data_IF_019868303459
#
_entry.id   IF_019868303459
#
_cell.length_a   1.000
_cell.length_b   1.000
_cell.length_c   1.000
_cell.angle_alpha   90.00
_cell.angle_beta   90.00
_cell.angle_gamma   90.00
#
_symmetry.space_group_name_H-M   'P 1'
#
loop_
_entity.id
_entity.type
_entity.pdbx_description
1 polymer ?
#
# COMPACT_ATOMS: atom_id res chain seq x y z
N UNK A 1 13.85 -10.18 23.31
CA UNK A 1 14.52 -9.09 22.77
C UNK A 1 15.08 -8.48 24.08
N UNK A 2 16.03 -7.46 23.31
CA UNK A 2 16.73 -6.76 24.24
C UNK A 2 15.59 -5.66 24.82
N UNK A 3 15.99 -5.18 26.00
CA UNK A 3 14.68 -4.18 26.71
C UNK A 3 14.82 -2.74 26.59
N UNK A 4 16.11 -2.66 25.83
CA UNK A 4 16.39 -1.13 25.26
C UNK A 4 17.18 -1.52 24.10
N UNK A 5 16.67 0.16 23.36
CA UNK A 5 17.59 0.18 22.25
C UNK A 5 19.12 1.02 22.27
N UNK A 6 20.16 0.41 21.75
CA UNK A 6 21.82 0.99 21.86
C UNK A 6 21.64 2.64 22.60
N UNK A 7 20.76 3.03 22.08
CA UNK A 7 20.50 4.90 22.54
C UNK A 7 19.47 4.64 23.39
N UNK A 8 19.99 4.74 24.71
CA UNK A 8 19.07 5.03 25.71
C UNK A 8 18.40 6.70 25.85
N UNK A 9 17.61 6.85 25.04
CA UNK A 9 16.89 8.23 25.59
C UNK A 9 15.49 7.70 26.40
N UNK A 10 15.57 8.77 27.97
CA UNK A 10 14.40 8.36 29.27
C UNK A 10 12.94 9.13 28.54
N UNK A 11 13.19 9.06 26.77
CA UNK A 11 11.48 9.46 26.52
C UNK A 11 10.79 7.88 26.30
N UNK A 12 9.78 7.84 27.09
CA UNK A 12 8.69 6.41 26.58
C UNK A 12 7.98 6.83 25.25
N UNK A 13 8.04 8.04 24.93
CA UNK A 13 7.27 8.80 23.81
C UNK A 13 7.89 7.87 22.21
N UNK A 14 6.92 7.46 21.51
CA UNK A 14 7.01 6.58 20.33
C UNK A 14 6.75 7.46 19.38
N UNK A 15 7.70 7.54 17.54
CA UNK A 15 7.09 8.47 16.70
C UNK A 15 5.94 7.55 16.15
N UNK A 16 5.67 6.51 16.90
CA UNK A 16 4.35 5.55 16.19
C UNK A 16 3.08 5.87 17.01
N UNK A 17 3.48 6.65 17.90
CA UNK A 17 2.23 7.43 18.52
C UNK A 17 1.52 8.56 17.91
N UNK A 18 2.93 9.14 17.27
CA UNK A 18 2.38 10.73 16.14
C UNK A 18 1.23 10.36 15.26
N UNK A 19 0.79 10.82 14.44
CA UNK A 19 -0.32 10.50 13.55
C UNK A 19 0.84 11.58 12.04
N UNK A 20 0.88 10.89 11.29
CA UNK A 20 1.45 11.14 9.79
C UNK A 20 1.33 12.85 9.36
N UNK A 21 0.21 13.21 9.97
CA UNK A 21 0.29 14.84 9.09
C UNK A 21 0.53 15.37 10.74
N UNK A 22 0.96 14.68 11.78
CA UNK A 22 2.20 15.70 12.98
C UNK A 22 3.45 15.54 12.49
N UNK A 23 3.38 14.66 11.76
CA UNK A 23 5.52 14.22 11.33
C UNK A 23 5.26 15.43 10.26
N UNK A 24 4.39 15.48 8.69
CA UNK A 24 4.47 15.53 8.03
C UNK A 24 3.89 17.30 8.05
N UNK A 25 4.59 18.54 8.20
CA UNK A 25 3.96 19.82 8.66
C UNK A 25 3.54 20.38 7.05
N UNK A 26 3.85 19.80 6.09
CA UNK A 26 3.96 20.56 4.68
C UNK A 26 2.00 20.08 4.14
N UNK A 27 1.24 21.13 4.24
CA UNK A 27 -0.08 21.21 3.78
C UNK A 27 0.15 20.32 2.35
N UNK A 28 0.71 20.72 0.96
CA UNK A 28 0.79 20.19 -0.19
C UNK A 28 1.48 18.75 0.06
N UNK A 29 2.48 18.19 0.77
CA UNK A 29 2.36 16.83 1.25
C UNK A 29 1.49 16.22 1.85
N UNK A 30 0.57 16.65 2.75
CA UNK A 30 -0.90 16.08 3.62
C UNK A 30 -1.86 15.95 2.56
N UNK A 31 -2.14 16.88 1.71
CA UNK A 31 -3.24 17.18 0.60
C UNK A 31 -3.17 15.63 -0.63
N UNK A 32 -1.82 15.83 -0.82
CA UNK A 32 -0.80 14.74 -1.81
C UNK A 32 -1.59 13.45 -0.90
N UNK A 33 -0.91 13.16 0.16
CA UNK A 33 -0.78 11.56 1.56
C UNK A 33 -2.84 11.51 1.08
N UNK A 34 -3.53 12.26 1.62
CA UNK A 34 -4.92 12.49 1.41
C UNK A 34 -5.53 12.13 0.39
N UNK A 35 -5.54 12.45 -0.50
CA UNK A 35 -5.86 12.17 -2.08
C UNK A 35 -5.46 10.63 -2.43
N UNK A 36 -3.87 10.28 -2.05
CA UNK A 36 -3.59 8.96 -2.15
C UNK A 36 -4.21 8.24 -1.73
N UNK A 37 -4.42 8.34 -0.81
CA UNK A 37 -5.52 6.98 0.62
C UNK A 37 -6.43 6.90 -0.38
N UNK A 38 -6.83 8.37 -0.65
CA UNK A 38 -8.65 7.91 -1.03
C UNK A 38 -8.77 7.41 -2.39
N UNK A 39 -7.79 7.42 -3.21
CA UNK A 39 -7.98 6.98 -4.68
C UNK A 39 -7.04 5.80 -5.42
N UNK A 40 -5.62 5.90 -4.77
CA UNK A 40 -5.07 4.76 -5.03
C UNK A 40 -5.90 3.16 -5.41
N UNK A 41 -5.37 2.55 -6.47
CA UNK A 41 -6.24 1.58 -6.65
C UNK A 41 -5.57 0.61 -6.14
N UNK A 42 -4.69 0.17 -5.56
CA UNK A 42 -3.82 -0.72 -4.49
C UNK A 42 -5.26 -0.23 -3.41
N UNK A 43 -4.91 0.73 -2.38
CA UNK A 43 -5.85 0.59 -1.83
C UNK A 43 -6.96 0.38 -1.30
N UNK A 44 -7.93 0.47 -2.90
CA UNK A 44 -9.28 0.81 -3.28
C UNK A 44 -9.39 -1.38 -3.50
N UNK A 45 -8.63 -1.83 -3.23
CA UNK A 45 -8.02 -2.75 -3.79
C UNK A 45 -7.76 -3.90 -2.56
N UNK A 46 -7.28 -3.29 -2.09
CA UNK A 46 -6.76 -3.40 -0.05
C UNK A 46 -8.24 -3.98 0.15
N UNK A 47 -9.15 -2.43 0.69
CA UNK A 47 -10.42 -2.38 0.89
C UNK A 47 -11.46 -3.12 0.63
N UNK A 48 -11.47 -3.63 -0.72
CA UNK A 48 -12.26 -4.84 -1.19
C UNK A 48 -11.98 -5.88 -1.12
N UNK A 49 -10.65 -6.26 -0.70
CA UNK A 49 -10.22 -7.64 0.02
C UNK A 49 -10.66 -7.46 1.39
N UNK A 50 -10.96 -6.94 1.96
CA UNK A 50 -11.51 -6.58 3.92
C UNK A 50 -12.94 -6.86 3.83
N UNK A 51 -13.52 -6.47 2.51
CA UNK A 51 -15.24 -6.60 2.59
C UNK A 51 -15.27 -7.97 2.36
N UNK A 52 -14.48 -8.64 1.15
CA UNK A 52 -14.63 -10.22 0.61
C UNK A 52 -14.27 -10.99 1.69
N UNK A 53 -13.51 -10.94 2.60
CA UNK A 53 -13.05 -11.76 3.75
C UNK A 53 -13.73 -11.48 5.38
N UNK A 54 -14.28 -10.42 4.98
CA UNK A 54 -15.37 -9.80 6.36
C UNK A 54 -16.90 -11.20 5.56
N UNK A 55 -17.15 -10.94 4.94
CA UNK A 55 -18.00 -12.28 4.09
C UNK A 55 -18.07 -13.51 3.91
N UNK A 56 -16.69 -13.97 3.69
CA UNK A 56 -16.31 -15.09 3.93
C UNK A 56 -16.57 -15.65 5.18
N UNK A 57 -15.62 -14.79 6.28
CA UNK A 57 -16.15 -15.23 7.65
C UNK A 57 -17.35 -15.19 8.06
N UNK A 58 -18.68 -14.58 7.68
CA UNK A 58 -19.81 -14.74 8.15
C UNK A 58 -20.18 -15.68 7.19
N UNK A 59 -19.79 -16.73 6.27
CA UNK A 59 -20.47 -17.46 5.66
C UNK A 59 -19.88 -18.99 6.73
N UNK A 60 -18.97 -18.80 6.89
CA UNK A 60 -18.03 -19.58 7.76
C UNK A 60 -19.33 -19.64 9.29
N UNK A 61 -19.30 -18.66 9.54
CA UNK A 61 -20.23 -18.45 10.79
C UNK A 61 -21.71 -18.80 10.60
N UNK A 62 -22.26 -18.95 9.60
CA UNK A 62 -23.60 -19.23 8.97
C UNK A 62 -23.79 -20.54 9.32
N UNK A 63 -22.46 -21.39 9.72
CA UNK A 63 -22.98 -22.99 9.91
C UNK A 63 -22.82 -23.05 10.59
N UNK A 64 -23.05 -21.99 12.19
CA UNK A 64 -23.66 -22.72 13.14
C UNK A 64 -24.99 -22.34 13.50
N UNK A 65 -25.95 -22.29 12.64
CA UNK A 65 -27.36 -22.26 12.35
C UNK A 65 -27.66 -22.90 11.71
N UNK A 66 -28.82 -23.54 12.03
CA UNK A 66 -29.69 -24.49 10.80
C UNK A 66 -29.80 -23.86 9.34
N UNK A 67 -29.73 -24.84 8.37
CA UNK A 67 -30.07 -24.29 7.07
C UNK A 67 -31.20 -24.81 6.92
N UNK A 68 -32.10 -23.88 5.65
CA UNK A 68 -33.22 -24.01 5.47
C UNK A 68 -33.68 -23.88 3.62
N UNK A 69 -33.63 -24.84 3.44
CA UNK A 69 -34.00 -24.99 1.42
C UNK A 69 -35.10 -25.24 1.21
N UNK A 70 -35.64 -24.38 0.72
CA UNK A 70 -36.72 -24.56 -0.04
C UNK A 70 -36.58 -25.08 -1.91
N UNK A 71 -37.68 -26.09 -2.41
CA UNK A 71 -37.22 -26.29 -3.49
C UNK A 71 -38.94 -26.33 -4.49
N UNK A 72 -39.12 -25.52 -4.94
CA UNK A 72 -40.46 -26.18 -6.05
C UNK A 72 -39.76 -26.82 -7.40
N UNK A 73 -41.09 -27.52 -7.34
CA UNK A 73 -41.08 -28.24 -9.00
C UNK A 73 -42.15 -28.76 -9.92
N UNK A 74 -42.43 -29.00 -10.95
CA UNK A 74 -43.18 -28.98 -11.58
C UNK A 74 -42.11 -29.91 -13.04
N UNK A 75 -42.87 -31.36 -13.13
CA UNK A 75 -42.32 -32.32 -14.05
C UNK A 75 -43.67 -33.29 -14.16
N UNK A 76 -43.38 -33.07 -15.76
CA UNK A 76 -44.40 -34.02 -16.56
C UNK A 76 -43.47 -35.71 -16.72
N UNK A 77 -43.86 -36.62 -16.70
CA UNK A 77 -43.37 -37.85 -16.66
C UNK A 77 -44.04 -38.90 -16.99
N UNK A 78 -43.57 -39.43 -18.73
CA UNK A 78 -44.33 -39.63 -19.29
C UNK A 78 -43.67 -41.50 -19.34
N UNK A 79 -44.50 -41.91 -18.62
CA UNK A 79 -44.88 -43.53 -18.67
C UNK A 79 -45.00 -44.41 -19.15
N UNK A 80 -44.39 -45.81 -19.50
CA UNK A 80 -44.88 -46.93 -20.77
C UNK A 80 -44.76 -48.37 -19.78
N UNK A 81 -45.53 -48.29 -19.05
CA UNK A 81 -44.98 -49.54 -18.13
C UNK A 81 -45.43 -51.26 -19.45
N UNK A 82 -44.78 -51.39 -20.21
CA UNK A 82 -45.23 -52.23 -21.17
C UNK A 82 -46.45 -52.66 -22.06
N UNK A 83 -47.46 -51.71 -21.85
CA UNK A 83 -48.68 -51.73 -22.79
C UNK A 83 -48.85 -50.68 -23.43
N UNK A 84 -49.51 -50.99 -24.79
CA UNK A 84 -50.37 -49.80 -25.18
C UNK A 84 -50.63 -48.21 -25.20
N UNK A 85 -50.62 -48.45 -23.35
CA UNK A 85 -51.47 -46.55 -22.94
C UNK A 85 -50.35 -46.20 -22.40
N UNK A 86 -49.82 -44.64 -22.85
CA UNK A 86 -49.14 -43.77 -22.41
C UNK A 86 -49.68 -42.86 -21.66
N UNK A 87 -49.07 -42.83 -20.27
CA UNK A 87 -49.83 -41.99 -19.30
C UNK A 87 -48.93 -40.92 -18.99
N UNK A 88 -49.06 -39.89 -19.50
CA UNK A 88 -48.49 -38.83 -18.90
C UNK A 88 -49.12 -38.56 -17.32
N UNK A 89 -48.18 -38.27 -16.44
CA UNK A 89 -47.99 -37.87 -14.93
C UNK A 89 -47.66 -36.75 -14.76
N UNK A 90 -48.18 -35.23 -14.77
CA UNK A 90 -47.93 -34.14 -14.17
C UNK A 90 -48.35 -34.17 -12.80
N UNK A 91 -46.83 -33.76 -12.31
CA UNK A 91 -46.65 -33.63 -10.69
C UNK A 91 -46.06 -32.50 -10.68
N UNK A 92 -46.56 -31.41 -9.66
CA UNK A 92 -45.85 -30.28 -9.22
C UNK A 92 -45.73 -30.54 -7.68
N UNK A 93 -45.18 -30.11 -7.30
CA UNK A 93 -44.55 -30.31 -5.29
C UNK A 93 -43.62 -28.88 -5.14
N UNK A 94 -44.03 -28.71 -3.57
CA UNK A 94 -42.92 -27.92 -2.77
C UNK A 94 -42.56 -28.48 -1.62
N UNK A 95 -41.34 -28.62 -1.47
CA UNK A 95 -40.50 -29.28 -0.90
C UNK A 95 -39.61 -28.43 0.32
N UNK A 96 -39.44 -28.10 1.28
CA UNK A 96 -38.68 -27.78 2.57
C UNK A 96 -38.14 -28.78 3.46
N UNK A 97 -36.62 -28.44 3.41
CA UNK A 97 -35.72 -29.30 4.57
C UNK A 97 -35.21 -28.28 4.92
N UNK A 98 -34.82 -28.79 6.48
CA UNK A 98 -34.33 -28.20 7.36
C UNK A 98 -33.06 -28.93 7.70
N UNK A 99 -32.05 -28.75 8.14
CA UNK A 99 -30.70 -29.08 7.96
C UNK A 99 -30.06 -28.47 9.23
N UNK A 100 -29.39 -29.33 10.20
CA UNK A 100 -28.57 -28.62 11.43
C UNK A 100 -27.56 -29.53 11.44
N UNK A 101 -26.19 -29.01 11.47
CA UNK A 101 -24.98 -30.11 11.85
C UNK A 101 -24.37 -29.60 12.90
N UNK A 102 -24.82 -30.57 14.25
CA UNK A 102 -24.36 -30.13 15.33
C UNK A 102 -22.36 -30.51 15.72
N UNK A 103 -21.85 -29.37 16.22
CA UNK A 103 -20.91 -29.02 15.73
C UNK A 103 -19.90 -29.90 17.27
N UNK A 104 -20.04 -31.58 17.20
CA UNK A 104 -19.54 -32.34 18.43
C UNK A 104 -17.99 -31.85 18.87
N UNK A 105 -17.14 -31.98 16.97
CA UNK A 105 -16.20 -32.09 17.38
C UNK A 105 -15.33 -30.95 16.90
N UNK A 106 -15.91 -29.68 16.71
CA UNK A 106 -15.63 -28.36 17.04
C UNK A 106 -15.17 -28.05 15.44
N UNK A 107 -15.40 -28.77 14.28
CA UNK A 107 -15.26 -28.27 12.79
C UNK A 107 -15.79 -27.00 12.56
N UNK A 108 -16.57 -26.69 13.00
CA UNK A 108 -17.70 -25.39 12.63
C UNK A 108 -16.80 -24.36 13.59
N UNK A 109 -16.40 -24.41 14.62
CA UNK A 109 -15.31 -23.84 15.27
C UNK A 109 -14.12 -23.34 15.33
N UNK A 110 -13.35 -24.41 14.59
CA UNK A 110 -12.15 -24.54 14.04
C UNK A 110 -12.26 -23.68 12.57
N UNK A 111 -13.56 -23.96 11.97
CA UNK A 111 -13.46 -23.13 10.53
C UNK A 111 -13.59 -21.56 10.29
N UNK A 112 -14.66 -21.45 11.93
CA UNK A 112 -14.56 -19.63 12.31
C UNK A 112 -13.49 -19.21 12.94
N UNK A 113 -12.86 -19.76 13.49
CA UNK A 113 -11.28 -19.02 13.76
C UNK A 113 -10.44 -18.81 12.72
N UNK A 114 -10.36 -19.67 12.31
CA UNK A 114 -9.34 -20.16 10.80
C UNK A 114 -10.03 -18.50 9.73
N UNK A 115 -11.48 -18.84 9.55
CA UNK A 115 -11.68 -17.36 8.88
C UNK A 115 -11.99 -16.24 9.70
N UNK A 116 -11.82 -16.21 11.13
CA UNK A 116 -11.69 -14.78 11.40
C UNK A 116 -10.17 -14.30 11.67
N UNK A 117 -8.87 -15.26 11.94
CA UNK A 117 -7.94 -14.76 11.88
C UNK A 117 -7.41 -14.42 10.44
N UNK A 118 -8.00 -15.23 9.53
CA UNK A 118 -7.53 -14.61 7.83
C UNK A 118 -8.18 -13.29 7.51
N UNK A 119 -9.73 -12.92 8.36
CA UNK A 119 -10.33 -11.58 8.14
C UNK A 119 -9.14 -10.83 8.94
N UNK A 120 -8.62 -10.92 10.13
CA UNK A 120 -7.93 -9.61 10.78
C UNK A 120 -6.47 -9.82 10.46
N UNK A 121 -6.11 -10.72 9.56
CA UNK A 121 -5.04 -10.75 8.98
C UNK A 121 -5.14 -9.56 7.70
N UNK A 122 -6.13 -9.58 6.97
CA UNK A 122 -6.29 -8.57 6.17
C UNK A 122 -6.41 -7.49 6.18
N UNK A 123 -7.28 -7.02 7.37
CA UNK A 123 -7.41 -6.00 8.23
C UNK A 123 -5.79 -5.48 8.57
N UNK A 124 -4.88 -6.27 8.72
CA UNK A 124 -3.73 -5.51 9.40
C UNK A 124 -2.32 -5.38 7.64
N UNK A 125 -2.96 -5.85 6.90
CA UNK A 125 -2.68 -6.35 5.87
C UNK A 125 -2.88 -5.02 4.83
N UNK A 126 -4.21 -4.32 4.98
CA UNK A 126 -4.61 -2.85 4.67
C UNK A 126 -3.78 -1.90 5.15
N UNK A 127 -4.02 -2.21 6.76
CA UNK A 127 -3.10 -1.24 7.52
C UNK A 127 -1.38 -0.71 7.16
N UNK A 128 -0.79 -1.92 6.83
CA UNK A 128 0.63 -2.12 6.04
C UNK A 128 0.60 -1.24 5.17
N UNK A 129 0.02 -1.77 3.54
CA UNK A 129 -0.66 -1.04 2.77
C UNK A 129 -0.44 0.43 3.01
N UNK A 130 -1.11 1.10 3.97
CA UNK A 130 -1.77 2.56 4.12
C UNK A 130 -0.38 3.48 4.60
N UNK A 131 0.35 2.61 5.48
CA UNK A 131 1.54 3.02 6.28
C UNK A 131 2.69 3.10 4.75
N UNK A 132 2.91 2.51 4.10
CA UNK A 132 3.70 2.23 2.54
C UNK A 132 3.46 3.27 1.88
N UNK A 133 2.21 3.35 1.47
CA UNK A 133 1.80 3.99 0.63
C UNK A 133 2.11 5.89 0.80
N UNK A 134 2.12 5.79 2.01
CA UNK A 134 1.99 7.38 3.26
C UNK A 134 3.64 7.47 2.95
N UNK A 135 4.36 6.55 3.14
CA UNK A 135 5.81 6.82 3.04
C UNK A 135 6.38 7.11 1.67
N UNK A 136 6.16 5.61 0.85
CA UNK A 136 5.73 5.85 -0.67
C UNK A 136 5.87 7.73 -1.33
N UNK A 137 4.80 8.37 -1.18
CA UNK A 137 4.15 9.84 -1.29
C UNK A 137 5.57 10.52 -0.93
N UNK A 138 5.67 10.33 0.88
CA UNK A 138 6.40 11.26 1.27
C UNK A 138 8.01 11.49 0.53
N UNK A 139 8.55 10.11 0.50
CA UNK A 139 9.82 9.87 -0.25
C UNK A 139 9.83 10.71 -1.47
N UNK A 140 9.04 10.22 -2.39
CA UNK A 140 8.73 10.86 -4.02
C UNK A 140 8.83 12.24 -3.78
N UNK A 141 7.90 12.79 -2.59
CA UNK A 141 7.96 13.91 -2.61
C UNK A 141 9.03 15.55 -2.17
N UNK A 142 9.56 14.40 -1.22
CA UNK A 142 11.41 15.28 -0.88
C UNK A 142 12.29 14.78 -1.89
N UNK A 143 12.61 13.82 -2.45
CA UNK A 143 12.90 13.63 -3.97
C UNK A 143 12.51 14.93 -5.19
N UNK A 144 11.20 15.06 -5.35
CA UNK A 144 11.18 15.82 -5.97
C UNK A 144 11.50 17.32 -5.57
N UNK A 145 10.86 17.91 -4.64
CA UNK A 145 11.78 19.24 -3.67
C UNK A 145 13.33 19.00 -3.88
N UNK A 146 14.02 18.01 -3.64
CA UNK A 146 15.37 17.89 -3.86
C UNK A 146 16.21 18.38 -5.23
N UNK A 147 15.25 17.56 -6.08
CA UNK A 147 15.49 17.46 -7.56
C UNK A 147 15.39 18.76 -8.34
N UNK A 148 14.45 19.66 -7.73
CA UNK A 148 13.99 20.72 -8.30
C UNK A 148 15.35 21.51 -7.88
N UNK A 149 15.82 21.73 -6.22
CA UNK A 149 16.47 22.95 -5.98
C UNK A 149 17.89 22.47 -6.70
N UNK A 150 18.49 20.66 -7.14
CA UNK A 150 19.44 20.48 -7.80
C UNK A 150 19.42 22.00 -9.66
N UNK A 151 18.27 21.63 -9.71
CA UNK A 151 17.79 22.64 -11.26
C UNK A 151 18.43 23.54 -11.24
N UNK A 152 17.93 23.98 -10.00
CA UNK A 152 17.82 25.62 -9.55
C UNK A 152 19.46 25.51 -9.79
N UNK A 153 20.39 25.13 -8.57
CA UNK A 153 21.57 25.10 -8.44
C UNK A 153 22.26 24.98 -10.17
N UNK A 154 21.99 24.13 -10.68
CA UNK A 154 22.96 24.14 -11.97
C UNK A 154 22.52 24.94 -12.99
N UNK A 155 21.31 25.73 -13.03
CA UNK A 155 21.01 26.51 -13.69
C UNK A 155 21.70 28.13 -13.05
N UNK A 156 21.93 28.00 -12.17
CA UNK A 156 22.79 29.19 -11.41
C UNK A 156 23.95 29.32 -11.97
N UNK A 157 24.60 28.11 -11.91
CA UNK A 157 26.14 27.69 -11.88
C UNK A 157 26.20 27.92 -13.44
N UNK A 158 25.43 27.43 -14.63
CA UNK A 158 25.49 27.60 -15.89
C UNK A 158 25.80 29.24 -16.43
N UNK A 159 24.72 30.09 -15.42
CA UNK A 159 25.03 31.42 -15.82
C UNK A 159 26.74 31.66 -15.27
N UNK A 160 26.86 31.47 -14.09
CA UNK A 160 28.71 31.96 -13.88
C UNK A 160 29.22 31.01 -14.75
N UNK A 161 29.23 30.12 -15.21
CA UNK A 161 29.92 29.19 -16.66
C UNK A 161 30.11 30.30 -17.86
N UNK A 162 28.76 30.81 -18.31
CA UNK A 162 28.88 31.42 -19.23
C UNK A 162 29.36 32.68 -19.11
N UNK A 163 29.67 33.03 -17.38
CA UNK A 163 30.40 34.72 -17.47
C UNK A 163 32.05 34.27 -17.55
N UNK A 164 32.29 32.98 -17.19
CA UNK A 164 33.50 32.96 -16.95
C UNK A 164 34.21 32.39 -18.62
N UNK A 165 33.20 31.56 -19.45
CA UNK A 165 33.24 31.43 -20.88
C UNK A 165 33.86 33.15 -21.32
N UNK A 166 33.02 34.08 -21.57
CA UNK A 166 33.23 34.57 -21.76
C UNK A 166 34.78 36.03 -21.05
N UNK A 167 34.58 35.93 -20.19
CA UNK A 167 36.23 36.37 -19.61
C UNK A 167 37.41 35.16 -20.10
N UNK A 168 37.23 34.22 -20.10
CA UNK A 168 38.43 33.80 -20.45
C UNK A 168 38.35 33.83 -22.35
N UNK A 169 37.30 34.27 -23.21
CA UNK A 169 37.23 34.46 -24.60
C UNK A 169 38.16 35.64 -24.45
N UNK A 170 37.77 36.68 -23.86
CA UNK A 170 38.79 37.91 -23.70
C UNK A 170 40.22 38.16 -23.50
N UNK A 171 40.64 37.31 -22.32
CA UNK A 171 42.03 37.20 -22.04
C UNK A 171 42.38 36.18 -23.32
N UNK A 172 42.23 35.29 -24.16
CA UNK A 172 42.70 34.69 -25.07
C UNK A 172 43.06 35.63 -26.21
N UNK A 173 41.87 36.43 -26.53
CA UNK A 173 41.88 37.56 -27.86
C UNK A 173 43.31 38.06 -27.37
N UNK A 174 42.91 39.14 -25.91
CA UNK A 174 43.82 39.72 -25.78
C UNK A 174 45.60 39.39 -25.19
N UNK A 175 45.33 37.91 -26.01
CA UNK A 175 46.73 37.36 -25.93
C UNK A 175 47.35 36.73 -24.28
N UNK A 176 46.74 36.99 -23.12
CA UNK A 176 47.03 37.37 -22.21
C UNK A 176 46.73 35.36 -21.50
N UNK A 177 46.32 34.38 -22.25
CA UNK A 177 45.89 33.07 -21.56
C UNK A 177 46.24 32.02 -22.83
N UNK A 178 46.34 31.06 -22.70
CA UNK A 178 46.53 29.82 -24.01
C UNK A 178 44.77 29.68 -24.46
N UNK A 179 44.89 29.21 -25.33
CA UNK A 179 43.51 28.13 -26.27
C UNK A 179 43.39 27.52 -25.23
N UNK A 180 43.91 26.62 -24.55
CA UNK A 180 43.65 25.52 -23.98
C UNK A 180 42.64 25.89 -22.55
N UNK A 181 42.84 27.07 -21.94
CA UNK A 181 42.21 27.80 -20.98
C UNK A 181 40.68 28.04 -21.53
N UNK A 182 40.53 28.79 -22.82
CA UNK A 182 39.58 28.85 -23.09
C UNK A 182 38.27 27.76 -23.29
N UNK A 183 39.34 26.77 -24.17
CA UNK A 183 38.72 25.23 -24.64
C UNK A 183 38.15 24.83 -23.38
N UNK A 184 38.81 24.43 -21.98
CA UNK A 184 38.65 24.24 -20.73
C UNK A 184 36.71 24.79 -20.50
N UNK A 185 36.71 26.30 -20.26
CA UNK A 185 35.70 27.43 -19.95
C UNK A 185 34.76 26.51 -20.31
N UNK A 186 34.79 26.74 -21.99
CA UNK A 186 33.49 25.80 -22.87
C UNK A 186 33.18 24.74 -22.56
N UNK A 187 34.23 23.06 -21.98
CA UNK A 187 33.86 22.04 -21.83
C UNK A 187 32.91 22.19 -20.84
N UNK A 188 33.59 23.05 -19.74
CA UNK A 188 32.56 23.24 -18.03
C UNK A 188 31.15 23.48 -18.29
N UNK A 189 31.21 24.59 -19.20
CA UNK A 189 29.72 25.07 -19.60
C UNK A 189 29.26 24.12 -20.08
N UNK A 190 29.29 23.31 -21.17
CA UNK A 190 28.71 22.25 -22.16
C UNK A 190 28.11 21.04 -21.22
N UNK A 191 29.22 20.71 -20.39
CA UNK A 191 29.02 19.62 -19.39
C UNK A 191 27.75 20.03 -18.59
N UNK A 192 28.16 21.18 -17.81
CA UNK A 192 26.69 22.21 -16.63
C UNK A 192 25.57 21.80 -17.68
N UNK A 193 25.80 22.38 -18.93
CA UNK A 193 24.15 22.65 -19.43
C UNK A 193 23.65 21.36 -19.57
N UNK A 194 24.50 20.01 -20.24
CA UNK A 194 23.94 18.99 -20.14
C UNK A 194 23.48 18.46 -19.20
N UNK A 195 23.20 18.81 -17.67
CA UNK A 195 22.87 18.23 -16.85
C UNK A 195 21.46 18.73 -16.74
N UNK A 196 21.02 20.05 -17.18
CA UNK A 196 19.69 19.99 -17.09
C UNK A 196 18.72 19.78 -17.78
N UNK A 197 18.46 18.98 -19.16
CA UNK A 197 17.86 18.06 -19.41
C UNK A 197 17.36 16.71 -18.77
N UNK A 198 18.66 16.27 -18.04
CA UNK A 198 18.84 14.81 -17.32
C UNK A 198 17.92 14.92 -16.25
N UNK A 199 17.97 16.27 -15.32
CA UNK A 199 16.99 16.81 -14.08
C UNK A 199 16.03 17.00 -14.52
N UNK A 200 15.59 18.01 -15.69
CA UNK A 200 13.81 17.74 -16.05
C UNK A 200 13.22 16.92 -16.33
N UNK A 201 14.15 15.45 -17.28
CA UNK A 201 13.53 14.60 -16.84
C UNK A 201 13.46 13.64 -15.77
N UNK A 202 14.19 13.72 -15.15
CA UNK A 202 14.38 12.99 -13.51
C UNK A 202 12.96 13.64 -12.81
N UNK A 203 12.42 14.97 -12.94
CA UNK A 203 11.25 15.62 -12.15
C UNK A 203 10.36 15.34 -12.81
N UNK A 204 10.11 15.22 -14.55
CA UNK A 204 8.94 14.59 -14.88
C UNK A 204 8.86 13.39 -14.80
N UNK A 205 9.60 12.05 -14.36
CA UNK A 205 9.29 10.43 -13.71
C UNK A 205 8.86 11.18 -12.20
N UNK A 206 9.39 11.62 -11.49
CA UNK A 206 8.72 12.14 -9.83
C UNK A 206 7.58 12.28 -9.87
N UNK A 207 7.14 13.64 -10.45
CA UNK A 207 6.00 13.64 -10.89
C UNK A 207 5.00 12.75 -11.37
N UNK A 208 5.27 12.48 -12.70
CA UNK A 208 4.49 10.89 -12.83
C UNK A 208 4.12 9.66 -11.85
N UNK A 209 5.46 9.41 -11.18
CA UNK A 209 5.15 8.37 -10.26
C UNK A 209 4.09 8.94 -8.95
N UNK A 210 4.50 10.31 -8.57
CA UNK A 210 3.26 10.90 -7.51
C UNK A 210 2.42 10.45 -7.81
N UNK A 211 1.71 11.22 -9.04
CA UNK A 211 0.48 10.99 -9.42
C UNK A 211 -0.03 9.95 -9.94
N UNK A 212 0.98 9.05 -10.16
CA UNK A 212 0.15 7.50 -10.14
C UNK A 212 -0.13 6.72 -8.77
N UNK A 213 0.58 7.14 -7.43
CA UNK A 213 0.63 6.73 -6.39
C UNK A 213 -1.01 7.42 -6.20
N UNK A 214 -1.05 8.61 -6.50
CA UNK A 214 -2.00 9.38 -5.69
C UNK A 214 -3.22 8.85 -7.03
N UNK A 215 -3.46 8.33 -7.80
CA UNK A 215 -4.52 7.38 -8.49
C UNK A 215 -5.03 8.37 -9.55
N UNK A 216 -4.02 9.75 -10.29
CA UNK A 216 -4.48 10.78 -10.38
C UNK A 216 -4.32 11.06 -12.09
N UNK A 217 -4.99 11.46 -12.95
CA UNK A 217 -4.05 11.74 -14.14
C UNK A 217 -3.23 12.73 -14.36
N UNK A 218 -2.12 13.20 -15.35
CA UNK A 218 -0.82 13.61 -15.41
C UNK A 218 -1.36 15.80 -15.31
N UNK A 219 -1.08 16.06 -14.12
CA UNK A 219 -0.92 16.83 -13.69
C UNK A 219 0.58 18.10 -12.79
N UNK A 220 0.26 19.10 -12.84
CA UNK A 220 1.51 19.76 -12.25
C UNK A 220 1.80 19.34 -10.60
N UNK A 221 2.49 18.36 -9.92
CA UNK A 221 2.58 18.47 -8.69
C UNK A 221 2.60 19.94 -8.45
N UNK A 222 1.59 20.44 -7.19
CA UNK A 222 1.87 21.41 -6.36
C UNK A 222 3.00 21.30 -4.95
N UNK A 223 4.22 22.00 -5.32
CA UNK A 223 5.02 21.93 -3.89
C UNK A 223 5.04 23.17 -3.31
N UNK A 224 5.64 22.87 -1.86
CA UNK A 224 6.29 23.93 -1.31
C UNK A 224 7.80 24.55 -2.05
N UNK A 225 7.79 25.81 -2.21
CA UNK A 225 8.95 26.34 -2.19
C UNK A 225 10.45 25.71 -1.21
N UNK A 226 11.32 25.32 -1.78
CA UNK A 226 12.34 24.93 -0.56
C UNK A 226 12.69 26.49 0.42
N UNK A 227 11.98 26.79 1.57
CA UNK A 227 12.08 27.19 2.87
C UNK A 227 12.92 26.90 3.55
N UNK A 228 13.56 27.22 4.63
CA UNK A 228 14.97 26.45 5.23
C UNK A 228 13.96 25.86 6.77
N UNK A 229 12.85 25.78 6.62
CA UNK A 229 11.93 25.34 7.50
C UNK A 229 11.57 23.81 7.39
N UNK A 230 12.33 23.05 7.13
CA UNK A 230 12.44 21.76 7.52
C UNK A 230 13.00 21.55 8.77
N UNK A 231 12.07 21.87 9.71
CA UNK A 231 11.99 21.26 11.32
C UNK A 231 12.06 19.75 11.12
N UNK A 232 13.23 19.25 11.18
CA UNK A 232 13.51 17.29 11.73
C UNK A 232 13.48 17.98 12.86
N UNK A 233 12.34 17.30 13.76
CA UNK A 233 12.44 16.55 15.27
C UNK A 233 13.99 16.58 15.54
N UNK A 234 14.71 17.37 16.34
CA UNK A 234 15.57 17.74 17.20
C UNK A 234 15.91 16.07 17.38
N UNK A 235 15.01 15.35 18.03
CA UNK A 235 15.29 13.54 18.74
C UNK A 235 14.00 13.36 17.81
N UNK A 236 14.54 11.84 17.84
CA UNK A 236 13.37 10.76 17.23
C UNK A 236 13.29 9.79 18.11
N UNK A 237 11.93 9.99 19.28
CA UNK A 237 11.62 9.13 20.17
C UNK A 237 11.47 7.96 19.95
N UNK A 238 12.52 6.86 20.14
CA UNK A 238 12.49 5.35 19.57
C UNK A 238 11.20 4.30 20.15
N UNK A 239 11.34 4.88 21.23
CA UNK A 239 9.93 3.64 22.27
C UNK A 239 10.20 2.57 22.48
N UNK A 240 9.94 1.32 22.90
CA UNK A 240 10.72 0.32 23.89
C UNK A 240 10.10 -1.17 22.33
N UNK A 241 11.55 -1.46 22.40
CA UNK A 241 11.52 -2.42 21.25
C UNK A 241 10.31 -3.69 21.42
N UNK A 242 9.57 -3.79 22.35
CA UNK A 242 8.73 -4.82 23.02
C UNK A 242 7.56 -4.26 21.93
N UNK A 243 7.36 -2.59 22.25
CA UNK A 243 6.09 -2.58 21.33
C UNK A 243 5.91 -2.28 19.75
N UNK A 244 6.99 -2.92 19.44
CA UNK A 244 6.68 -2.89 17.80
C UNK A 244 5.94 -4.50 17.41
N UNK A 245 6.44 -5.23 18.50
CA UNK A 245 5.17 -6.67 18.63
C UNK A 245 3.95 -6.53 18.68
N UNK A 246 3.76 -5.56 19.14
CA UNK A 246 1.92 -4.90 19.07
C UNK A 246 1.38 -3.47 18.51
N UNK A 247 2.32 -3.09 17.72
CA UNK A 247 2.42 -1.51 16.61
C UNK A 247 2.34 -2.05 15.46
N UNK A 248 3.36 -3.09 15.07
CA UNK A 248 4.06 -3.26 13.68
C UNK A 248 2.30 -4.29 12.86
N UNK A 249 1.63 -3.50 11.93
CA UNK A 249 1.21 -4.03 10.95
C UNK A 249 1.36 -5.55 10.46
N UNK A 250 2.39 -5.39 9.98
CA UNK A 250 3.21 -6.81 9.61
C UNK A 250 3.58 -7.61 10.30
N UNK A 251 3.87 -7.64 11.45
CA UNK A 251 4.01 -8.54 12.41
C UNK A 251 2.34 -9.20 12.97
N UNK A 252 1.93 -8.47 13.13
CA UNK A 252 0.25 -8.78 13.28
C UNK A 252 -0.46 -9.57 12.54
N UNK A 253 -0.23 -9.09 10.86
CA UNK A 253 -0.74 -9.84 9.96
C UNK A 253 0.01 -11.26 10.12
N UNK A 254 1.48 -11.36 10.59
CA UNK A 254 2.09 -12.55 10.60
C UNK A 254 1.49 -13.86 11.70
N UNK A 255 0.88 -12.79 12.46
CA UNK A 255 0.27 -13.16 13.81
C UNK A 255 -0.97 -14.01 13.55
N UNK A 256 -1.55 -13.65 12.93
CA UNK A 256 -3.04 -13.56 12.66
C UNK A 256 -2.80 -15.02 11.68
N UNK A 257 -1.85 -14.54 10.70
CA UNK A 257 -1.66 -15.78 9.41
C UNK A 257 -1.42 -17.26 10.39
N UNK A 258 -0.39 -17.17 11.85
CA UNK A 258 -0.21 -18.14 12.28
C UNK A 258 -1.14 -18.77 12.68
N UNK A 259 -2.15 -17.85 13.46
CA UNK A 259 -3.03 -18.26 14.14
C UNK A 259 -4.32 -19.34 13.38
N UNK A 260 -4.49 -18.88 11.80
CA UNK A 260 -5.27 -19.05 10.81
C UNK A 260 -4.68 -20.73 10.52
N UNK A 261 -3.51 -21.02 10.37
CA UNK A 261 -2.56 -22.17 10.28
C UNK A 261 -3.26 -22.75 11.20
N UNK A 262 -2.79 -22.59 12.67
CA UNK A 262 -2.84 -23.66 13.86
C UNK A 262 -4.32 -23.90 14.19
N UNK A 263 -5.60 -23.04 13.53
CA UNK A 263 -6.50 -23.54 13.42
C UNK A 263 -7.20 -23.96 12.17
N UNK A 264 -6.15 -24.28 10.77
CA UNK A 264 -6.65 -25.38 9.83
C UNK A 264 -5.91 -26.57 10.39
N UNK A 265 -5.05 -26.68 11.20
CA UNK A 265 -4.45 -28.02 11.79
C UNK A 265 -5.80 -28.33 12.56
N UNK A 266 -6.72 -27.74 13.56
CA UNK A 266 -7.57 -27.97 14.51
C UNK A 266 -8.34 -28.54 13.41
N UNK A 267 -8.90 -28.03 12.01
CA UNK A 267 -9.57 -28.38 11.14
C UNK A 267 -9.71 -29.59 10.62
N UNK A 268 -8.45 -29.54 10.38
CA UNK A 268 -7.96 -30.96 9.78
C UNK A 268 -7.77 -32.29 10.28
N UNK A 269 -7.87 -32.38 12.24
CA UNK A 269 -7.76 -33.05 12.76
C UNK A 269 -9.74 -33.62 13.19
N UNK A 270 -10.18 -32.52 13.26
CA UNK A 270 -11.43 -32.88 13.39
C UNK A 270 -12.00 -33.74 12.15
N UNK A 271 -11.72 -33.53 11.17
CA UNK A 271 -12.38 -33.95 9.81
C UNK A 271 -11.98 -35.30 9.86
N UNK A 272 -11.20 -35.89 10.95
CA UNK A 272 -10.81 -37.79 11.29
C UNK A 272 -12.21 -38.02 11.70
N UNK A 273 -13.15 -37.40 12.54
CA UNK A 273 -14.38 -37.96 12.84
C UNK A 273 -15.53 -37.78 11.80
N UNK A 274 -16.08 -38.75 11.91
CA UNK A 274 -17.78 -38.87 11.73
C UNK A 274 -18.36 -37.49 11.82
N UNK A 275 -19.51 -37.23 10.81
CA UNK A 275 -20.44 -35.75 10.27
C UNK A 275 -21.36 -36.35 10.98
#
# INVERSE_FOLDING_TARGET
>A
MPENYSEYLEDTTCLADMKWWDVYADTNLQNLITSTLENNKDMKIAVAKVKEMAAKKNIDFANYFPQINGSAYAQNEGLNYGGNDYKNDFEFGVKANISWELDLWGNIRWANERSMAEYLSTIEGQRALMMSLVADVAENYFDLIALDNELRIVKQTLIAREEGVKLAKIRFEGGLTSETSYQQAQLEYAITAAMIPDLEKKIAIKENKILNLAGTYPLEVQRSAIQNNLSLPDSIPLGLPSDLLERRPDVRMAEQKLIAANASVGLSYTNMFPR
#
